data_IF_341959615235
#
_entry.id   IF_341959615235
#
_cell.length_a   1.000
_cell.length_b   1.000
_cell.length_c   1.000
_cell.angle_alpha   90.00
_cell.angle_beta   90.00
_cell.angle_gamma   90.00
#
_symmetry.space_group_name_H-M   'P 1'
#
loop_
_entity.id
_entity.type
_entity.pdbx_description
1 polymer ?
#
# COMPACT_ATOMS: atom_id res chain seq x y z
N UNK A 1 -49.58 -18.59 -14.22
CA UNK A 1 -48.56 -18.97 -15.41
C UNK A 1 -47.50 -18.18 -15.23
N UNK A 2 -46.53 -18.78 -14.81
CA UNK A 2 -45.03 -18.79 -15.21
C UNK A 2 -44.24 -17.65 -14.73
N UNK A 3 -43.62 -17.58 -13.71
CA UNK A 3 -42.19 -17.36 -13.08
C UNK A 3 -41.20 -17.60 -14.41
N UNK A 4 -39.90 -17.15 -13.89
CA UNK A 4 -38.92 -16.14 -13.40
C UNK A 4 -37.84 -15.72 -14.40
N UNK A 5 -37.06 -14.30 -14.34
CA UNK A 5 -35.70 -14.27 -14.20
C UNK A 5 -35.19 -13.64 -13.43
N UNK A 6 -34.36 -14.18 -12.32
CA UNK A 6 -32.66 -14.40 -12.07
C UNK A 6 -32.17 -12.38 -11.36
N UNK A 7 -32.42 -12.29 -10.14
CA UNK A 7 -31.41 -11.67 -9.26
C UNK A 7 -30.95 -12.26 -9.11
N UNK A 8 -29.36 -11.87 -9.72
CA UNK A 8 -28.34 -11.99 -9.16
C UNK A 8 -27.63 -11.02 -8.35
N UNK A 9 -27.75 -11.51 -6.61
CA UNK A 9 -26.95 -10.75 -5.74
C UNK A 9 -25.33 -10.62 -6.13
N UNK A 10 -25.11 -9.84 -6.80
CA UNK A 10 -23.50 -9.91 -6.54
C UNK A 10 -22.49 -9.69 -5.77
N UNK A 11 -21.77 -10.53 -5.14
CA UNK A 11 -21.03 -10.29 -3.92
C UNK A 11 -20.24 -9.73 -3.84
N UNK A 12 -19.82 -8.83 -2.32
CA UNK A 12 -18.99 -8.04 -2.16
C UNK A 12 -17.79 -8.25 -2.71
N UNK A 13 -16.64 -7.55 -3.32
CA UNK A 13 -15.49 -7.70 -3.83
C UNK A 13 -14.70 -8.67 -2.66
N UNK A 14 -13.95 -10.15 -2.95
CA UNK A 14 -13.29 -10.63 -2.29
C UNK A 14 -11.63 -10.06 -1.92
N UNK A 15 -11.24 -9.31 -1.16
CA UNK A 15 -10.14 -8.96 -0.39
C UNK A 15 -9.20 -10.06 -0.94
N UNK A 16 -8.05 -10.09 -1.69
CA UNK A 16 -7.65 -11.13 -2.41
C UNK A 16 -5.96 -10.22 -1.59
N UNK A 17 -6.01 -9.96 -0.29
CA UNK A 17 -4.48 -9.05 0.35
C UNK A 17 -4.34 -10.03 1.66
N UNK A 18 -4.46 -11.24 1.56
CA UNK A 18 -3.66 -11.71 2.48
C UNK A 18 -3.28 -13.14 2.46
N UNK A 19 -2.41 -13.52 0.93
CA UNK A 19 -1.64 -14.25 0.94
C UNK A 19 -0.28 -15.27 1.19
N UNK A 20 -0.52 -15.89 2.32
CA UNK A 20 0.78 -16.25 3.01
C UNK A 20 1.99 -15.57 3.59
N UNK A 21 1.82 -15.39 4.59
CA UNK A 21 2.65 -15.18 5.55
C UNK A 21 3.54 -16.46 5.61
N UNK A 22 4.29 -17.18 4.80
CA UNK A 22 5.26 -18.34 5.07
C UNK A 22 6.21 -18.00 6.67
N UNK A 23 5.87 -18.41 7.24
CA UNK A 23 6.49 -18.04 8.64
C UNK A 23 7.81 -19.48 8.41
N UNK A 24 8.63 -19.10 7.46
CA UNK A 24 9.73 -19.42 7.85
C UNK A 24 10.19 -19.35 9.45
N UNK A 25 9.63 -20.30 9.86
CA UNK A 25 10.29 -21.00 10.95
C UNK A 25 11.93 -21.19 10.67
N UNK A 26 12.58 -20.11 10.52
CA UNK A 26 14.22 -20.47 10.67
C UNK A 26 14.43 -21.13 12.42
N UNK A 27 15.08 -21.53 12.00
CA UNK A 27 15.50 -22.84 13.27
C UNK A 27 15.90 -21.99 14.04
N UNK A 28 15.23 -21.70 15.13
CA UNK A 28 16.40 -20.96 16.39
C UNK A 28 17.12 -22.44 16.39
N UNK A 29 17.91 -22.49 15.69
CA UNK A 29 19.59 -23.02 16.15
C UNK A 29 20.25 -21.69 17.45
N UNK A 30 18.96 -21.89 18.22
CA UNK A 30 20.08 -21.47 19.57
C UNK A 30 20.69 -22.54 19.34
N UNK A 31 22.04 -22.28 18.88
CA UNK A 31 23.33 -22.56 19.10
C UNK A 31 23.15 -21.92 20.94
N UNK A 32 22.58 -22.96 21.62
CA UNK A 32 23.27 -22.44 23.43
C UNK A 32 24.58 -22.48 23.15
N UNK A 33 25.71 -22.06 23.26
CA UNK A 33 26.96 -21.63 22.92
C UNK A 33 27.31 -23.05 24.57
N UNK A 34 27.19 -23.71 24.16
CA UNK A 34 27.82 -24.69 25.42
C UNK A 34 29.52 -23.76 25.67
N UNK A 35 29.54 -23.13 26.60
CA UNK A 35 30.46 -22.50 26.74
C UNK A 35 31.34 -24.08 27.30
N UNK A 36 31.77 -24.60 26.32
CA UNK A 36 32.84 -25.90 26.82
C UNK A 36 33.90 -24.53 27.68
N UNK A 37 33.88 -24.96 28.58
CA UNK A 37 34.76 -24.26 29.88
C UNK A 37 35.79 -25.46 30.35
N UNK A 38 36.38 -25.36 28.86
CA UNK A 38 37.77 -26.16 28.71
C UNK A 38 38.96 -25.27 29.78
N UNK A 39 38.33 -25.57 31.00
CA UNK A 39 39.80 -25.39 32.14
C UNK A 39 40.89 -26.87 31.76
N UNK A 40 41.61 -26.20 30.79
CA UNK A 40 42.91 -26.70 30.52
C UNK A 40 43.80 -25.68 31.40
N UNK A 41 43.79 -25.93 32.46
CA UNK A 41 44.66 -25.44 33.29
C UNK A 41 45.85 -26.26 33.11
N UNK A 42 46.95 -25.81 32.17
CA UNK A 42 48.06 -26.02 32.07
C UNK A 42 48.45 -27.29 33.32
N UNK A 43 48.96 -28.36 32.99
CA UNK A 43 49.55 -29.56 33.99
C UNK A 43 50.19 -28.51 35.06
N UNK A 44 50.33 -28.88 36.37
CA UNK A 44 50.77 -28.25 37.90
C UNK A 44 52.75 -28.28 37.65
N UNK A 45 53.07 -27.54 37.12
CA UNK A 45 53.88 -27.37 37.28
C UNK A 45 54.93 -27.82 38.69
N UNK A 46 54.59 -29.06 39.20
CA UNK A 46 55.13 -29.23 40.71
C UNK A 46 56.30 -29.32 41.03
N UNK A 47 56.85 -27.60 40.79
CA UNK A 47 57.68 -27.02 42.17
C UNK A 47 57.27 -27.01 43.11
N UNK A 48 57.57 -27.66 43.66
CA UNK A 48 57.25 -28.07 45.62
C UNK A 48 56.54 -26.64 46.46
N UNK A 49 55.17 -26.65 46.37
CA UNK A 49 54.85 -25.59 47.17
C UNK A 49 55.58 -25.48 48.59
N UNK A 50 56.66 -25.43 48.83
CA UNK A 50 57.46 -25.58 50.11
C UNK A 50 56.77 -24.47 50.86
N UNK A 51 56.09 -23.40 50.71
CA UNK A 51 56.42 -22.56 51.40
C UNK A 51 54.78 -21.86 51.27
N UNK A 52 54.12 -21.22 52.20
CA UNK A 52 52.68 -20.58 52.32
C UNK A 52 52.97 -19.76 50.86
N UNK A 53 53.64 -18.49 51.13
CA UNK A 53 53.93 -17.90 49.36
C UNK A 53 53.70 -18.16 48.85
N UNK A 54 54.75 -19.62 48.54
CA UNK A 54 54.26 -19.95 46.91
C UNK A 54 52.44 -20.51 46.88
N UNK A 55 52.17 -21.32 47.75
CA UNK A 55 50.41 -21.50 47.63
C UNK A 55 49.77 -20.16 47.44
N UNK A 56 49.75 -19.42 48.03
CA UNK A 56 49.10 -17.55 47.99
C UNK A 56 49.66 -17.42 46.29
N UNK A 57 50.53 -16.70 45.79
CA UNK A 57 50.77 -16.71 44.41
C UNK A 57 51.02 -17.70 43.57
N UNK A 58 50.33 -19.02 43.63
CA UNK A 58 49.81 -19.45 42.56
C UNK A 58 47.98 -19.22 42.62
N UNK A 59 47.37 -19.06 44.06
CA UNK A 59 46.11 -19.20 44.05
C UNK A 59 45.93 -17.94 43.68
N UNK A 60 46.58 -16.71 43.92
CA UNK A 60 46.01 -15.01 42.84
C UNK A 60 46.50 -15.69 41.74
N UNK A 61 47.46 -16.15 40.92
CA UNK A 61 48.03 -15.75 39.19
C UNK A 61 46.34 -16.83 39.04
N UNK A 62 46.20 -18.28 39.69
CA UNK A 62 44.64 -18.25 39.09
C UNK A 62 43.68 -17.87 38.99
N UNK A 63 43.38 -17.42 40.29
CA UNK A 63 42.42 -16.33 40.45
C UNK A 63 42.32 -15.33 39.20
N UNK A 64 43.92 -14.51 38.89
CA UNK A 64 43.70 -13.47 38.12
C UNK A 64 43.20 -13.98 36.52
N UNK A 65 44.07 -15.17 36.53
CA UNK A 65 43.82 -16.03 34.77
C UNK A 65 42.09 -16.74 34.97
N UNK A 66 41.49 -16.76 35.48
CA UNK A 66 39.82 -16.73 35.59
C UNK A 66 38.96 -15.32 35.55
N UNK A 67 39.50 -14.52 36.33
CA UNK A 67 39.41 -13.25 35.96
C UNK A 67 39.52 -12.83 34.22
N UNK A 68 39.97 -12.56 33.81
CA UNK A 68 40.80 -12.22 32.51
C UNK A 68 40.46 -13.07 31.50
N UNK A 69 40.21 -14.82 31.34
CA UNK A 69 40.28 -15.46 30.61
C UNK A 69 38.40 -15.71 30.58
N UNK A 70 37.66 -15.69 31.76
CA UNK A 70 36.40 -16.14 31.48
C UNK A 70 35.52 -14.53 31.79
N UNK A 71 36.01 -13.97 32.63
CA UNK A 71 35.03 -12.64 32.92
C UNK A 71 35.29 -11.31 32.20
N UNK A 72 36.50 -11.18 32.18
CA UNK A 72 36.89 -9.81 31.07
C UNK A 72 36.14 -10.34 29.57
N UNK A 73 36.52 -11.44 29.28
CA UNK A 73 36.79 -11.98 28.09
C UNK A 73 35.21 -12.25 27.73
N UNK A 74 34.01 -12.64 28.49
CA UNK A 74 32.64 -12.83 28.19
C UNK A 74 31.99 -11.70 27.93
N UNK A 75 32.47 -10.46 28.87
CA UNK A 75 31.82 -8.89 29.20
C UNK A 75 32.08 -8.50 27.69
N UNK A 76 33.30 -9.04 27.08
CA UNK A 76 33.92 -7.87 26.10
C UNK A 76 33.47 -8.35 24.85
N UNK A 77 32.60 -9.97 24.81
CA UNK A 77 31.81 -10.84 23.78
C UNK A 77 30.46 -10.19 23.74
N UNK A 78 29.73 -10.15 24.75
CA UNK A 78 28.52 -9.25 25.44
C UNK A 78 28.62 -8.08 24.70
N UNK A 79 29.27 -7.36 25.02
CA UNK A 79 29.08 -5.50 24.26
C UNK A 79 29.24 -5.60 23.24
N UNK A 80 30.51 -6.44 22.18
CA UNK A 80 30.62 -7.02 20.90
C UNK A 80 29.38 -7.27 20.65
N UNK A 81 28.18 -8.49 21.14
CA UNK A 81 27.02 -8.78 20.26
C UNK A 81 25.97 -7.69 20.51
N UNK A 82 26.15 -6.86 21.96
CA UNK A 82 25.19 -6.00 21.63
C UNK A 82 25.25 -4.70 20.82
N UNK A 83 26.50 -4.56 20.32
CA UNK A 83 26.94 -3.25 19.74
C UNK A 83 26.55 -3.85 18.39
N UNK A 84 27.07 -4.82 17.98
CA UNK A 84 26.54 -5.30 16.35
C UNK A 84 24.70 -6.03 16.04
N UNK A 85 24.14 -6.30 17.50
CA UNK A 85 22.92 -6.08 17.33
C UNK A 85 21.92 -4.57 17.40
N UNK A 86 22.78 -3.74 17.93
CA UNK A 86 22.49 -2.23 17.73
C UNK A 86 22.54 -2.26 16.36
N UNK A 87 23.61 -2.01 15.65
CA UNK A 87 23.95 -1.18 14.46
C UNK A 87 22.89 -2.53 13.26
N UNK A 88 22.84 -3.65 13.36
CA UNK A 88 22.10 -4.50 12.42
C UNK A 88 20.59 -3.83 12.87
N UNK A 89 19.90 -3.61 14.14
CA UNK A 89 18.60 -2.85 14.85
C UNK A 89 18.57 -1.52 13.39
N UNK A 90 19.27 -0.75 14.07
CA UNK A 90 19.81 0.93 13.57
C UNK A 90 19.34 0.63 11.56
N UNK A 91 20.30 -0.49 10.78
CA UNK A 91 20.58 -0.39 9.63
C UNK A 91 19.04 -0.59 9.33
N UNK A 92 18.56 -1.76 9.46
CA UNK A 92 16.84 -2.44 9.53
C UNK A 92 15.75 -1.32 9.45
N UNK A 93 15.94 -0.41 10.54
CA UNK A 93 15.03 0.81 11.08
C UNK A 93 14.88 1.36 9.94
N UNK A 94 16.45 2.10 9.83
CA UNK A 94 16.61 3.53 8.58
C UNK A 94 15.88 2.65 7.12
N UNK A 95 16.41 1.97 7.23
CA UNK A 95 15.86 1.13 5.67
C UNK A 95 14.10 1.15 5.47
N UNK A 96 13.49 0.39 6.91
CA UNK A 96 11.90 0.52 6.97
C UNK A 96 11.29 2.07 7.08
N UNK A 97 12.10 2.66 7.72
CA UNK A 97 11.91 4.35 7.79
C UNK A 97 11.89 5.18 6.37
N UNK A 98 12.73 4.93 5.34
CA UNK A 98 12.54 5.14 3.96
C UNK A 98 12.21 4.65 3.00
N UNK A 99 12.25 3.67 2.97
CA UNK A 99 10.49 2.57 2.64
C UNK A 99 9.20 3.09 3.00
N UNK A 100 8.94 3.27 4.21
CA UNK A 100 7.48 4.03 4.37
C UNK A 100 7.27 5.49 4.09
N UNK A 101 8.30 6.01 4.16
CA UNK A 101 8.45 7.40 2.97
C UNK A 101 7.99 7.57 2.14
N UNK A 102 8.47 6.64 1.00
CA UNK A 102 8.45 6.26 -0.29
C UNK A 102 7.06 5.89 -0.94
N UNK A 103 6.68 5.18 0.10
CA UNK A 103 5.06 4.39 0.04
C UNK A 103 4.37 5.57 0.00
N UNK A 104 4.36 6.40 1.17
CA UNK A 104 3.94 7.99 1.32
C UNK A 104 3.90 8.72 0.47
N UNK A 105 4.83 9.08 -0.04
CA UNK A 105 5.11 9.74 -1.18
C UNK A 105 4.24 9.30 -2.58
N UNK A 106 4.18 8.14 -3.05
CA UNK A 106 3.73 7.63 -3.92
C UNK A 106 2.07 7.63 -4.01
N UNK A 107 1.86 7.22 -2.37
CA UNK A 107 0.44 7.16 -2.53
C UNK A 107 -0.04 8.52 -2.64
N UNK A 108 0.33 9.58 -2.11
CA UNK A 108 0.07 10.90 -1.86
C UNK A 108 0.20 11.22 -3.51
N UNK A 109 0.70 11.30 -4.38
CA UNK A 109 0.91 11.59 -5.77
C UNK A 109 0.02 11.02 -6.55
N UNK A 110 -0.18 9.31 -6.41
CA UNK A 110 -1.34 8.61 -7.11
C UNK A 110 -2.59 9.45 -6.57
N UNK A 111 -3.08 10.05 -5.31
CA UNK A 111 -3.92 10.32 -4.67
C UNK A 111 -4.16 11.77 -5.56
N UNK A 112 -3.31 12.82 -5.62
CA UNK A 112 -3.85 13.64 -6.33
C UNK A 112 -3.86 13.44 -8.34
N UNK A 113 -3.28 12.45 -8.71
CA UNK A 113 -3.21 12.17 -10.00
C UNK A 113 -5.16 11.56 -10.00
N UNK A 114 -5.41 11.07 -9.27
CA UNK A 114 -6.87 10.71 -9.33
C UNK A 114 -7.90 11.29 -8.79
N UNK A 115 -7.28 11.93 -7.96
CA UNK A 115 -8.51 13.11 -7.45
C UNK A 115 -8.58 14.18 -8.59
N UNK A 116 -7.36 14.57 -9.47
CA UNK A 116 -7.31 15.48 -10.64
C UNK A 116 -8.56 15.09 -11.98
N UNK A 117 -8.12 13.79 -12.23
CA UNK A 117 -9.16 13.14 -13.12
C UNK A 117 -10.37 12.55 -13.18
N UNK A 118 -10.67 12.91 -11.56
CA UNK A 118 -11.81 12.75 -11.46
C UNK A 118 -12.73 14.40 -11.29
N UNK A 119 -11.99 15.22 -10.97
CA UNK A 119 -12.34 16.34 -11.04
C UNK A 119 -12.42 16.91 -12.87
N UNK A 120 -11.29 16.61 -13.51
CA UNK A 120 -11.55 16.58 -15.47
C UNK A 120 -12.54 16.20 -15.85
N UNK A 121 -12.64 15.14 -15.19
CA UNK A 121 -14.22 14.25 -15.87
C UNK A 121 -15.62 14.77 -15.36
N UNK A 122 -15.24 15.18 -13.75
CA UNK A 122 -16.54 15.86 -13.06
C UNK A 122 -17.03 17.08 -14.51
N UNK A 123 -15.87 18.00 -15.00
CA UNK A 123 -16.08 19.15 -16.15
C UNK A 123 -16.57 18.83 -17.06
N UNK A 124 -16.00 18.10 -17.52
CA UNK A 124 -16.51 17.77 -19.43
C UNK A 124 -17.57 17.20 -19.00
N UNK A 125 -18.16 16.26 -17.77
CA UNK A 125 -19.74 15.84 -18.07
C UNK A 125 -20.12 16.64 -17.81
N UNK A 126 -20.02 18.08 -16.86
CA UNK A 126 -21.06 19.47 -16.59
C UNK A 126 -20.90 20.20 -18.34
N UNK A 127 -20.08 20.20 -18.73
CA UNK A 127 -19.97 20.79 -20.01
C UNK A 127 -20.86 20.18 -21.14
N UNK A 128 -20.59 18.68 -21.11
CA UNK A 128 -21.44 17.74 -22.31
C UNK A 128 -22.96 18.40 -22.55
N UNK A 129 -23.30 17.78 -20.95
CA UNK A 129 -24.70 17.93 -20.37
C UNK A 129 -25.14 19.23 -20.54
N UNK A 130 -24.88 20.36 -20.60
CA UNK A 130 -24.78 21.83 -20.78
C UNK A 130 -25.22 21.98 -22.28
N UNK A 131 -24.31 21.47 -23.22
CA UNK A 131 -24.26 21.68 -24.26
C UNK A 131 -25.52 20.86 -24.50
N UNK A 132 -25.79 19.22 -24.53
CA UNK A 132 -26.78 18.72 -24.76
C UNK A 132 -28.26 19.45 -24.72
N UNK A 133 -28.21 19.89 -23.33
CA UNK A 133 -29.62 20.91 -22.69
C UNK A 133 -29.78 21.71 -24.02
N UNK A 134 -28.78 22.95 -23.97
CA UNK A 134 -28.81 23.84 -25.29
C UNK A 134 -29.49 23.07 -26.53
N UNK A 135 -28.72 22.25 -26.97
CA UNK A 135 -28.99 21.99 -28.39
C UNK A 135 -30.69 21.31 -28.25
N UNK A 136 -30.84 20.59 -26.99
CA UNK A 136 -32.30 20.10 -27.08
C UNK A 136 -33.38 21.05 -27.33
N UNK A 137 -33.17 22.19 -26.53
CA UNK A 137 -34.07 23.83 -26.57
C UNK A 137 -33.76 24.33 -27.75
N UNK A 138 -32.72 24.50 -28.34
CA UNK A 138 -32.64 25.10 -29.95
C UNK A 138 -33.59 24.11 -30.87
N UNK A 139 -33.41 22.79 -30.61
CA UNK A 139 -34.15 21.97 -31.68
C UNK A 139 -35.32 22.05 -31.19
N UNK A 140 -35.98 22.06 -29.92
CA UNK A 140 -37.09 22.04 -29.64
C UNK A 140 -37.89 23.29 -30.14
N UNK A 141 -36.89 24.26 -30.04
CA UNK A 141 -37.94 25.98 -30.31
C UNK A 141 -38.17 26.00 -31.55
N UNK A 142 -36.85 25.68 -32.77
CA UNK A 142 -36.80 24.94 -33.80
C UNK A 142 -38.08 24.94 -34.65
N UNK A 143 -38.32 23.46 -34.06
CA UNK A 143 -39.81 22.48 -34.06
C UNK A 143 -41.24 23.46 -33.87
N UNK A 144 -41.14 24.07 -33.00
CA UNK A 144 -42.21 24.60 -32.10
C UNK A 144 -42.82 25.86 -32.87
N UNK A 145 -41.36 26.93 -33.06
CA UNK A 145 -41.71 28.07 -33.54
C UNK A 145 -41.65 28.38 -35.00
N UNK A 146 -41.00 27.79 -35.64
CA UNK A 146 -40.63 27.65 -37.25
C UNK A 146 -41.35 26.93 -37.88
N UNK A 147 -40.85 25.58 -38.00
CA UNK A 147 -41.67 24.32 -38.74
C UNK A 147 -42.42 23.73 -38.47
N UNK A 148 -43.54 24.18 -37.55
CA UNK A 148 -44.87 23.45 -37.61
C UNK A 148 -45.44 24.99 -38.05
N UNK A 149 -45.42 25.96 -37.58
CA UNK A 149 -45.95 26.97 -38.66
C UNK A 149 -45.39 27.19 -39.73
N UNK A 150 -44.82 27.11 -40.52
CA UNK A 150 -44.05 27.10 -42.30
C UNK A 150 -45.33 25.58 -42.50
N UNK A 151 -44.91 24.62 -41.78
CA UNK A 151 -45.60 23.46 -42.92
C UNK A 151 -47.32 24.15 -42.27
N UNK A 152 -47.81 24.40 -41.38
CA UNK A 152 -49.51 24.90 -41.41
C UNK A 152 -49.64 26.06 -42.92
N UNK A 153 -48.56 27.11 -42.58
CA UNK A 153 -48.75 27.85 -43.67
C UNK A 153 -48.81 27.29 -45.30
N UNK A 154 -47.67 26.14 -45.40
CA UNK A 154 -47.34 25.40 -46.34
C UNK A 154 -49.30 24.70 -46.72
N UNK A 155 -50.03 24.24 -45.70
CA UNK A 155 -51.29 23.19 -46.40
C UNK A 155 -52.02 24.21 -46.17
N UNK A 156 -52.50 25.18 -45.69
CA UNK A 156 -53.40 25.98 -46.12
C UNK A 156 -53.05 26.97 -47.20
N UNK A 157 -52.33 26.87 -47.87
CA UNK A 157 -51.56 27.68 -49.22
C UNK A 157 -52.05 26.73 -50.39
N UNK A 158 -51.71 25.44 -50.20
CA UNK A 158 -52.21 24.88 -51.11
C UNK A 158 -53.95 23.75 -51.09
N UNK A 159 -54.61 24.05 -50.44
CA UNK A 159 -55.86 24.11 -49.82
C UNK A 159 -56.54 25.03 -50.73
N UNK A 160 -56.05 26.54 -50.49
CA UNK A 160 -56.65 27.50 -50.84
C UNK A 160 -56.50 27.50 -52.59
N UNK A 161 -54.92 27.15 -53.13
CA UNK A 161 -55.28 26.64 -54.64
C UNK A 161 -56.20 25.97 -55.19
N UNK A 162 -56.50 24.50 -54.44
CA UNK A 162 -57.55 23.76 -54.63
C UNK A 162 -58.65 23.98 -54.76
N UNK A 163 -59.24 24.91 -53.68
CA UNK A 163 -60.75 25.67 -53.94
C UNK A 163 -60.81 26.76 -54.78
N UNK A 164 -59.77 27.90 -55.30
CA UNK A 164 -59.69 28.69 -56.29
C UNK A 164 -59.62 27.36 -58.07
N UNK A 165 -59.30 26.63 -58.01
CA UNK A 165 -59.28 25.98 -58.73
C UNK A 165 -61.03 25.42 -59.60
N UNK A 166 -61.66 24.93 -58.62
CA UNK A 166 -62.97 24.77 -58.28
C UNK A 166 -64.16 25.76 -57.98
N UNK A 167 -63.45 26.68 -58.26
CA UNK A 167 -64.64 28.27 -57.74
C UNK A 167 -65.47 28.30 -56.61
N UNK A 168 -64.43 27.84 -55.66
CA UNK A 168 -65.08 27.62 -54.49
C UNK A 168 -64.64 28.77 -53.52
N UNK A 169 -65.75 29.62 -52.55
CA UNK A 169 -64.79 30.50 -51.69
C UNK A 169 -64.04 30.29 -50.69
N UNK A 170 -62.71 31.15 -50.66
CA UNK A 170 -62.33 30.72 -49.69
C UNK A 170 -62.93 31.46 -48.62
N UNK A 171 -62.48 30.50 -46.93
CA UNK A 171 -63.19 30.29 -45.65
C UNK A 171 -62.42 31.85 -44.99
#
# INVERSE_FOLDING_TARGET
>A
MDSPATEEIDSPPKSVIFNKRKTNASNSKSASARFDFNLQSSPPNHKTLATISDLKEFSSSRLEDIKRSLIDRSHSEILKDLEASQSRLHKRFKMETQACQQVMVEAEKEYKKMSGRIDDCQEAMKATYAEFIADAQATASRVCKTSIPELSKSFEKRLDNIRSQFGLPSA
#
